data_IF_243412730743
#
_entry.id   IF_243412730743
#
_cell.length_a   1.000
_cell.length_b   1.000
_cell.length_c   1.000
_cell.angle_alpha   90.00
_cell.angle_beta   90.00
_cell.angle_gamma   90.00
#
_symmetry.space_group_name_H-M   'P 1'
#
loop_
_entity.id
_entity.type
_entity.pdbx_description
1 polymer ?
#
# COMPACT_ATOMS: atom_id res chain seq x y z
N UNK A 1 5.31 0.59 25.64
CA UNK A 1 6.44 0.28 24.57
C UNK A 1 5.91 0.45 23.11
N UNK A 2 6.28 1.53 22.73
CA UNK A 2 5.55 1.57 20.87
C UNK A 2 6.15 0.35 20.05
N UNK A 3 5.40 0.18 19.16
CA UNK A 3 6.33 -1.09 18.47
C UNK A 3 6.80 0.24 17.21
N UNK A 4 7.88 0.39 16.89
CA UNK A 4 8.85 0.64 15.82
C UNK A 4 7.78 0.28 14.51
N UNK A 5 7.59 1.56 13.48
CA UNK A 5 6.78 1.25 11.88
C UNK A 5 8.07 0.48 11.34
N UNK A 6 6.88 -0.27 10.44
CA UNK A 6 7.75 -1.21 9.66
C UNK A 6 6.88 -1.63 8.46
N UNK A 7 7.32 -1.68 7.05
CA UNK A 7 7.15 -1.80 6.00
C UNK A 7 7.66 -2.75 5.71
N UNK A 8 6.82 -4.40 5.31
CA UNK A 8 7.19 -4.98 4.49
C UNK A 8 6.80 -5.16 3.16
N UNK A 9 8.27 -5.40 2.41
CA UNK A 9 7.96 -5.11 1.14
C UNK A 9 8.45 -6.67 0.23
N UNK A 10 7.23 -6.92 -0.67
CA UNK A 10 7.24 -8.73 -1.21
C UNK A 10 7.18 -8.02 -2.18
N UNK A 11 7.51 -8.28 -3.65
CA UNK A 11 7.39 -8.32 -5.27
C UNK A 11 7.33 -9.71 -5.84
N UNK A 12 6.18 -10.08 -6.44
CA UNK A 12 5.86 -11.48 -6.92
C UNK A 12 6.30 -11.20 -8.63
N UNK A 13 7.18 -11.37 -9.02
CA UNK A 13 7.62 -10.65 -10.62
C UNK A 13 6.83 -11.96 -11.38
N UNK A 14 6.65 -12.94 -11.45
CA UNK A 14 6.02 -13.78 -11.99
C UNK A 14 4.39 -13.34 -12.17
N UNK A 15 4.34 -13.10 -11.09
CA UNK A 15 2.90 -12.98 -10.74
C UNK A 15 1.97 -11.97 -11.05
N UNK A 16 3.46 -11.11 -11.70
CA UNK A 16 2.96 -9.46 -11.87
C UNK A 16 2.53 -8.59 -10.60
N UNK A 17 2.66 -8.82 -9.08
CA UNK A 17 2.55 -8.50 -8.10
C UNK A 17 2.78 -7.87 -7.27
N UNK A 18 2.60 -7.50 -6.44
CA UNK A 18 3.46 -6.69 -5.01
C UNK A 18 2.70 -6.37 -3.99
N UNK A 19 2.97 -7.28 -2.90
CA UNK A 19 2.44 -7.18 -1.34
C UNK A 19 3.48 -5.79 -0.23
N UNK A 20 2.50 -5.10 0.29
CA UNK A 20 3.04 -3.88 1.30
C UNK A 20 2.24 -4.37 2.89
N UNK A 21 2.82 -4.81 3.63
CA UNK A 21 2.22 -4.90 5.16
C UNK A 21 2.76 -3.95 5.79
N UNK A 22 2.04 -2.88 6.91
CA UNK A 22 2.68 -1.60 7.59
C UNK A 22 1.96 -2.52 8.71
N UNK A 23 3.30 -2.10 9.37
CA UNK A 23 3.04 -2.62 11.02
C UNK A 23 4.00 -1.65 11.58
N UNK A 24 2.65 -1.38 12.84
CA UNK A 24 3.33 -0.66 14.45
C UNK A 24 2.78 0.61 13.48
N UNK A 25 3.04 2.00 14.48
CA UNK A 25 3.02 3.20 14.00
C UNK A 25 3.61 3.59 12.85
N UNK A 26 3.26 4.38 11.63
CA UNK A 26 3.72 4.52 10.68
C UNK A 26 3.90 5.93 10.58
N UNK A 27 5.24 6.53 10.33
CA UNK A 27 5.11 7.88 10.51
C UNK A 27 6.09 8.35 8.58
N UNK A 28 5.96 9.84 8.99
CA UNK A 28 6.66 10.24 7.45
C UNK A 28 8.56 9.47 7.37
N UNK A 29 9.04 9.85 8.58
CA UNK A 29 10.12 9.11 8.48
C UNK A 29 10.45 7.62 8.26
N UNK A 30 9.25 6.45 8.59
CA UNK A 30 9.43 4.95 8.42
C UNK A 30 8.43 4.80 6.87
N UNK A 31 7.81 5.65 6.14
CA UNK A 31 7.82 5.85 4.88
C UNK A 31 8.78 6.20 3.87
N UNK A 32 9.80 7.10 4.63
CA UNK A 32 11.09 7.22 3.95
C UNK A 32 12.17 6.80 3.87
N UNK A 33 12.12 5.87 5.22
CA UNK A 33 12.78 4.82 5.33
C UNK A 33 12.75 3.77 3.84
N UNK A 34 11.80 3.43 3.73
CA UNK A 34 11.21 2.21 3.05
C UNK A 34 10.78 2.44 1.46
N UNK A 35 11.04 4.08 1.28
CA UNK A 35 10.44 4.35 0.02
C UNK A 35 11.24 3.65 -1.32
N UNK A 36 13.12 3.24 -1.18
CA UNK A 36 13.82 3.16 -2.35
C UNK A 36 13.49 1.60 -2.59
N UNK A 37 12.75 0.77 -1.06
CA UNK A 37 12.27 -0.75 -1.56
C UNK A 37 11.08 -0.94 -2.02
N UNK A 38 10.50 0.17 -1.79
CA UNK A 38 8.78 0.37 -2.71
C UNK A 38 9.58 0.27 -4.17
N UNK A 39 9.71 1.35 -4.41
CA UNK A 39 10.56 2.15 -5.87
C UNK A 39 10.94 0.86 -6.73
N UNK A 40 11.66 -0.44 -6.10
CA UNK A 40 12.47 -0.98 -6.52
C UNK A 40 11.59 -2.13 -7.03
N UNK A 41 10.26 -2.70 -5.86
CA UNK A 41 9.76 -3.31 -6.44
C UNK A 41 8.90 -2.96 -7.36
N UNK A 42 8.23 -2.00 -6.92
CA UNK A 42 7.40 -1.31 -8.16
C UNK A 42 7.88 -1.21 -9.67
N UNK A 43 9.16 -1.59 -9.76
CA UNK A 43 10.10 -0.99 -11.31
C UNK A 43 10.62 -1.96 -11.26
N UNK A 44 10.34 -3.40 -10.79
CA UNK A 44 10.47 -4.47 -10.94
C UNK A 44 9.17 -5.22 -11.82
N UNK A 45 7.89 -4.87 -11.45
CA UNK A 45 6.87 -4.90 -12.12
C UNK A 45 5.97 -4.60 -13.56
N UNK A 46 5.51 -5.44 -14.37
CA UNK A 46 5.19 -4.63 -15.60
C UNK A 46 3.92 -3.62 -14.95
N UNK A 47 3.34 -2.68 -16.25
CA UNK A 47 1.88 -1.74 -16.28
C UNK A 47 1.47 -3.04 -15.67
N UNK A 48 0.23 -2.61 -15.04
CA UNK A 48 -1.12 -3.29 -14.63
C UNK A 48 -0.61 -4.27 -13.84
N UNK A 49 0.14 -4.06 -13.05
CA UNK A 49 0.83 -4.97 -12.02
C UNK A 49 -0.60 -4.57 -10.99
N UNK A 50 -0.62 -5.63 -10.23
CA UNK A 50 -1.84 -5.10 -8.72
C UNK A 50 -0.75 -5.39 -7.42
N UNK A 51 -1.97 -4.75 -6.45
CA UNK A 51 -1.25 -3.82 -5.28
C UNK A 51 -1.48 -4.39 -4.37
N UNK A 52 -1.46 -4.87 -3.29
CA UNK A 52 -1.70 -5.47 -2.06
C UNK A 52 -1.46 -4.61 -0.71
N UNK A 53 -2.18 -3.71 0.12
CA UNK A 53 -1.84 -3.07 0.98
C UNK A 53 -2.44 -3.22 2.06
N UNK A 54 -1.79 -3.91 3.01
CA UNK A 54 -2.16 -4.54 4.29
C UNK A 54 -1.99 -4.35 5.60
N UNK A 55 -2.87 -3.55 6.04
CA UNK A 55 -3.06 -2.84 7.16
C UNK A 55 -3.59 -3.13 8.53
N UNK A 56 -3.36 -4.80 8.55
CA UNK A 56 -3.62 -5.44 9.78
C UNK A 56 -3.44 -5.17 11.15
N UNK A 57 -1.56 -5.12 11.19
CA UNK A 57 -0.76 -4.94 11.78
C UNK A 57 -0.22 -3.45 12.27
N UNK A 58 -1.18 -2.56 11.33
CA UNK A 58 -1.18 -1.06 11.75
C UNK A 58 -1.63 -0.40 12.72
N UNK A 59 -1.00 0.51 13.80
CA UNK A 59 -1.39 0.81 14.77
C UNK A 59 -2.12 2.08 14.98
N UNK A 60 -1.45 3.03 13.72
CA UNK A 60 -1.53 4.35 12.86
C UNK A 60 -0.41 4.79 12.44
N UNK A 61 -1.20 5.86 11.32
CA UNK A 61 -0.17 6.27 10.57
C UNK A 61 -0.76 7.90 10.77
N UNK A 62 0.52 8.69 11.30
CA UNK A 62 0.35 10.02 11.50
C UNK A 62 0.38 10.68 10.30
N UNK A 63 -0.19 12.38 10.05
CA UNK A 63 -0.05 12.86 9.45
C UNK A 63 0.63 13.61 8.12
N UNK A 64 2.50 13.70 9.47
CA UNK A 64 3.03 14.20 8.81
C UNK A 64 3.81 13.13 7.54
N UNK A 65 2.96 11.76 7.41
CA UNK A 65 3.22 10.78 6.66
C UNK A 65 3.08 11.31 4.91
N UNK A 66 2.09 12.19 5.02
CA UNK A 66 1.41 12.55 3.85
C UNK A 66 2.05 12.79 2.33
N UNK A 67 3.32 13.69 2.80
CA UNK A 67 4.10 13.86 1.41
C UNK A 67 4.77 12.60 0.90
N UNK A 68 5.08 11.92 2.42
CA UNK A 68 5.77 10.38 1.25
C UNK A 68 5.00 9.47 0.73
N UNK A 69 3.30 9.81 1.13
CA UNK A 69 2.09 8.83 0.75
C UNK A 69 2.28 9.76 -0.80
N UNK A 70 2.10 10.97 -0.95
CA UNK A 70 1.70 11.56 -2.32
C UNK A 70 3.01 10.72 -3.34
N UNK A 71 4.11 10.86 -3.01
CA UNK A 71 5.24 10.45 -3.74
C UNK A 71 4.80 8.82 -3.79
N UNK A 72 4.93 8.04 -3.31
CA UNK A 72 4.51 6.90 -3.52
C UNK A 72 3.07 6.90 -4.23
N UNK A 73 2.57 7.59 -4.44
CA UNK A 73 0.89 7.47 -4.98
C UNK A 73 1.51 7.79 -6.83
N UNK A 74 2.66 8.85 -7.08
CA UNK A 74 3.09 8.87 -8.03
C UNK A 74 3.66 8.36 -8.51
N UNK A 75 4.55 7.43 -8.04
CA UNK A 75 5.50 6.08 -7.95
C UNK A 75 4.14 5.36 -8.97
N UNK A 76 3.28 4.90 -7.97
CA UNK A 76 1.80 4.04 -8.41
C UNK A 76 1.87 4.57 -9.75
N UNK A 77 1.54 5.45 -10.01
CA UNK A 77 0.78 5.85 -10.97
C UNK A 77 1.90 5.91 -12.40
N UNK A 78 2.90 6.06 -12.30
CA UNK A 78 3.70 6.31 -12.78
C UNK A 78 4.43 5.23 -13.84
N UNK A 79 4.37 3.89 -12.72
CA UNK A 79 4.77 2.35 -12.90
C UNK A 79 4.20 1.71 -13.36
N UNK A 80 2.27 2.37 -13.11
CA UNK A 80 1.15 1.72 -13.97
C UNK A 80 0.16 0.88 -13.55
N UNK A 81 -0.17 1.08 -12.33
CA UNK A 81 -0.54 0.73 -11.17
C UNK A 81 -1.84 -0.47 -11.52
N UNK A 82 -2.86 -1.02 -12.11
CA UNK A 82 -3.65 -1.53 -12.34
C UNK A 82 -5.14 -1.69 -11.12
N UNK A 83 -4.41 -2.18 -10.16
CA UNK A 83 -5.23 -2.57 -9.19
C UNK A 83 -4.55 -2.54 -7.55
N UNK A 84 -5.22 -2.21 -6.83
CA UNK A 84 -5.11 -2.06 -5.18
C UNK A 84 -6.11 -2.54 -4.57
N UNK A 85 -5.64 -3.97 -4.09
CA UNK A 85 -6.70 -4.27 -2.65
C UNK A 85 -5.97 -3.92 -1.45
N UNK A 86 -6.88 -3.49 -0.95
CA UNK A 86 -6.49 -2.87 0.39
C UNK A 86 -7.45 -3.92 2.02
N UNK A 87 -6.40 -4.21 2.70
CA UNK A 87 -6.53 -4.87 3.69
C UNK A 87 -6.79 -3.82 5.19
N UNK A 88 -8.05 -3.52 5.85
CA UNK A 88 -8.27 -2.87 6.44
C UNK A 88 -9.60 -3.77 7.77
N UNK A 89 -9.04 -4.57 9.06
CA UNK A 89 -9.92 -5.31 9.41
C UNK A 89 -10.88 -4.39 10.22
N UNK A 90 -10.16 -3.15 10.79
CA UNK A 90 -11.06 -2.40 11.63
C UNK A 90 -10.99 -0.82 11.13
N UNK A 91 -12.39 -0.63 10.84
CA UNK A 91 -12.45 1.04 10.10
C UNK A 91 -12.28 1.96 10.83
N UNK A 92 -12.15 1.93 12.27
CA UNK A 92 -11.28 2.84 13.02
C UNK A 92 -9.97 3.04 13.17
N UNK A 93 -9.16 2.30 11.92
CA UNK A 93 -7.93 2.40 11.67
C UNK A 93 -7.89 2.75 10.40
N UNK A 94 -8.83 2.94 9.57
CA UNK A 94 -8.68 4.23 8.55
C UNK A 94 -8.16 5.34 8.41
N UNK A 95 -7.78 5.86 9.60
CA UNK A 95 -7.34 7.15 9.22
C UNK A 95 -6.39 7.62 8.15
N UNK A 96 -5.14 6.64 8.27
CA UNK A 96 -3.88 6.64 7.72
C UNK A 96 -4.66 6.50 6.05
N UNK A 97 -5.76 5.86 5.88
CA UNK A 97 -5.99 5.00 4.39
C UNK A 97 -6.72 6.38 3.90
N UNK A 98 -7.96 7.02 4.93
CA UNK A 98 -8.21 8.06 4.89
C UNK A 98 -7.34 9.99 4.24
N UNK A 99 -5.84 9.80 4.50
CA UNK A 99 -4.86 10.37 4.19
C UNK A 99 -4.97 10.20 2.36
N UNK A 100 -5.04 9.08 1.83
CA UNK A 100 -5.09 8.91 0.84
C UNK A 100 -5.48 9.24 -0.18
N UNK A 101 -7.02 8.91 0.29
CA UNK A 101 -8.22 10.05 -0.36
C UNK A 101 -8.46 11.37 -0.78
N UNK A 102 -7.21 12.00 0.39
CA UNK A 102 -6.80 13.52 -0.39
C UNK A 102 -6.21 13.48 -1.66
N UNK A 103 -5.66 12.56 -2.26
CA UNK A 103 -5.06 12.46 -3.46
C UNK A 103 -5.75 12.05 -4.12
N UNK A 104 -5.62 12.77 -5.69
CA UNK A 104 -6.98 12.26 -7.09
C UNK A 104 -5.92 10.46 -7.42
N UNK A 105 -6.27 9.76 -7.04
CA UNK A 105 -6.00 8.77 -7.80
C UNK A 105 -6.60 8.51 -9.35
N UNK A 106 -5.62 7.93 -10.51
CA UNK A 106 -6.60 8.36 -11.89
C UNK A 106 -8.02 7.73 -11.58
N UNK A 107 -9.05 7.68 -12.35
CA UNK A 107 -10.47 6.90 -12.42
C UNK A 107 -10.38 5.76 -12.95
N UNK A 108 -9.26 5.42 -13.80
CA UNK A 108 -9.18 3.91 -14.18
C UNK A 108 -8.62 3.18 -13.27
N UNK A 109 -8.31 3.53 -12.24
CA UNK A 109 -7.15 2.73 -11.24
C UNK A 109 -8.47 1.84 -10.30
N UNK A 110 -7.96 0.78 -10.06
CA UNK A 110 -9.48 -0.19 -9.05
C UNK A 110 -9.07 -0.36 -8.13
N UNK A 111 -9.72 0.56 -7.44
CA UNK A 111 -9.48 -0.23 -5.60
C UNK A 111 -10.78 -0.79 -5.21
N UNK A 112 -9.76 -1.82 -4.27
CA UNK A 112 -10.86 -2.63 -3.77
C UNK A 112 -10.52 -3.08 -2.08
N UNK A 113 -11.73 -2.56 -0.99
CA UNK A 113 -11.10 -2.79 0.53
C UNK A 113 -11.73 -4.05 0.89
N UNK A 114 -10.80 -4.53 1.56
CA UNK A 114 -11.37 -6.07 2.03
C UNK A 114 -11.62 -5.97 3.84
N UNK A 115 -11.89 -7.17 4.58
CA UNK A 115 -11.99 -6.85 5.81
C UNK A 115 -10.41 -8.37 6.30
N UNK A 116 -10.07 -8.86 5.35
CA UNK A 116 -9.84 -9.97 5.20
C UNK A 116 -7.79 -10.46 4.48
N UNK A 117 -6.83 -10.51 5.20
CA UNK A 117 -5.80 -10.93 3.96
C UNK A 117 -6.43 -11.86 2.63
N UNK A 118 -6.87 -13.19 3.25
CA UNK A 118 -7.53 -13.84 2.60
C UNK A 118 -8.72 -13.50 1.66
N UNK A 119 -9.38 -12.50 1.86
CA UNK A 119 -10.73 -11.85 0.85
C UNK A 119 -9.36 -11.37 -0.21
N UNK A 120 -8.24 -10.45 0.06
CA UNK A 120 -7.80 -9.95 -0.53
C UNK A 120 -7.01 -10.70 -1.21
N UNK A 121 -6.05 -12.14 -1.06
CA UNK A 121 -5.26 -12.95 -1.64
C UNK A 121 -6.37 -13.48 -2.95
N UNK A 122 -7.96 -14.19 -2.68
CA UNK A 122 -9.05 -14.53 -3.53
C UNK A 122 -8.30 -13.48 -5.01
N UNK A 123 -8.77 -12.30 -4.13
CA UNK A 123 -8.99 -11.26 -5.32
C UNK A 123 -7.61 -11.06 -5.94
N UNK A 124 -6.35 -11.12 -5.66
CA UNK A 124 -5.05 -11.27 -6.34
C UNK A 124 -5.43 -12.35 -7.31
N UNK A 125 -5.43 -13.61 -6.64
CA UNK A 125 -5.68 -15.06 -7.89
C UNK A 125 -6.44 -14.72 -8.97
N UNK A 126 -7.60 -13.85 -8.77
CA UNK A 126 -8.69 -14.16 -9.95
C UNK A 126 -7.87 -12.65 -11.07
N UNK A 127 -6.94 -12.01 -11.13
CA UNK A 127 -6.33 -11.23 -11.65
C UNK A 127 -5.07 -11.77 -12.59
#
# INVERSE_FOLDING_TARGET
>A
MEQVGKIDVLADVAANQVRLSFIGSINGAELERYYSDVERALKSLRSGYSMLTDFTDMEEMTIDSAPAIKRTMEMMKSTGVGLVVRVIPDPSKDLGVGILSLFHLPRSLKIVTTETRDEAEAILRQT
#
